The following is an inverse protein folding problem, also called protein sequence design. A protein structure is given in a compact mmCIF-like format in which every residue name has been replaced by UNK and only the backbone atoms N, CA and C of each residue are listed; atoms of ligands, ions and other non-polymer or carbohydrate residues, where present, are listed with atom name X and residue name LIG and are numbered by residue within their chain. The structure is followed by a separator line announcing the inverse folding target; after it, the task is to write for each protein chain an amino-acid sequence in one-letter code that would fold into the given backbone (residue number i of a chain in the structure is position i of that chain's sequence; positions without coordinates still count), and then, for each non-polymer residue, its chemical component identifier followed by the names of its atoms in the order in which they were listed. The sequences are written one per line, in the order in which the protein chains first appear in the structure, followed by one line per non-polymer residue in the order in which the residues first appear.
data_IF_098858292995
#
_entry.id   IF_098858292995
#
_cell.length_a   1.000
_cell.length_b   1.000
_cell.length_c   1.000
_cell.angle_alpha   90.00
_cell.angle_beta   90.00
_cell.angle_gamma   90.00
#
_symmetry.space_group_name_H-M   'P 1'
#
loop_
_entity.id
_entity.type
_entity.pdbx_description
1 polymer ?
#
# COMPACT_ATOMS: atom_id res chain seq x y z
N UNK A 1 -10.18 -16.85 -5.02
CA UNK A 1 -10.58 -15.77 -4.70
C UNK A 1 -9.39 -14.64 -4.41
N UNK A 2 -9.26 -13.42 -4.34
CA UNK A 2 -8.62 -12.58 -3.93
C UNK A 2 -9.26 -11.94 -2.83
N UNK A 3 -9.08 -11.83 -1.51
CA UNK A 3 -9.48 -10.92 -0.74
C UNK A 3 -8.24 -9.44 -0.36
N UNK A 4 -9.16 -8.26 -0.60
CA UNK A 4 -7.90 -7.05 -0.44
C UNK A 4 -8.91 -6.48 0.99
N UNK A 5 -8.34 -6.02 1.64
CA UNK A 5 -8.53 -5.01 2.89
C UNK A 5 -7.82 -3.62 3.10
N UNK A 6 -8.07 -2.38 3.83
CA UNK A 6 -7.75 -1.65 3.81
C UNK A 6 -7.21 -1.28 5.69
N UNK A 7 -6.23 -0.64 5.96
CA UNK A 7 -5.69 -1.06 7.14
C UNK A 7 -5.41 0.37 8.12
N UNK A 8 -5.80 1.54 8.81
CA UNK A 8 -5.29 2.70 9.64
C UNK A 8 -4.62 2.26 10.57
N UNK A 9 -3.08 2.39 10.76
CA UNK A 9 -2.97 1.53 12.21
C UNK A 9 -1.62 3.01 12.54
N UNK A 10 -2.19 3.68 13.76
CA UNK A 10 -0.65 4.81 13.68
C UNK A 10 0.49 4.64 14.67
N UNK A 11 0.42 3.09 14.85
CA UNK A 11 2.05 2.41 14.68
C UNK A 11 2.02 1.33 15.13
N UNK A 12 2.76 0.74 14.07
CA UNK A 12 3.44 -0.91 13.70
C UNK A 12 4.48 -0.73 14.27
N UNK A 13 4.91 -1.32 15.01
CA UNK A 13 6.06 -1.87 15.51
C UNK A 13 6.17 -3.45 15.32
N UNK A 14 7.18 -4.05 15.69
CA UNK A 14 6.97 -5.66 14.97
C UNK A 14 6.37 -6.58 16.09
N UNK A 15 5.56 -6.16 16.90
CA UNK A 15 4.90 -6.71 17.63
C UNK A 15 3.41 -6.48 16.91
N UNK A 16 3.32 -5.47 16.99
CA UNK A 16 1.77 -5.26 16.30
C UNK A 16 1.81 -5.86 14.57
N UNK A 17 3.09 -6.06 13.73
CA UNK A 17 2.94 -6.44 12.48
C UNK A 17 2.54 -7.86 12.91
N UNK A 18 3.09 -8.25 13.69
CA UNK A 18 2.97 -10.07 14.01
C UNK A 18 1.23 -9.93 14.36
N UNK A 19 0.24 -9.15 15.02
CA UNK A 19 -0.84 -9.07 15.08
C UNK A 19 -1.99 -9.16 13.98
N UNK A 20 -1.51 -8.09 12.67
CA UNK A 20 -2.04 -8.14 11.71
C UNK A 20 -1.98 -9.43 10.53
N UNK A 21 -0.60 -9.87 10.85
CA UNK A 21 -0.50 -10.96 9.79
C UNK A 21 -1.08 -11.96 10.49
N UNK A 22 -1.57 -12.41 11.97
CA UNK A 22 -2.30 -13.32 12.37
C UNK A 22 -3.82 -12.98 11.79
N UNK A 23 -4.21 -11.77 12.35
CA UNK A 23 -5.27 -11.26 11.35
C UNK A 23 -5.47 -11.89 9.90
N UNK A 24 -4.84 -11.11 9.14
CA UNK A 24 -5.07 -11.49 7.90
C UNK A 24 -4.79 -12.90 7.18
N UNK A 25 -4.46 -14.04 8.17
CA UNK A 25 -4.74 -15.72 7.96
C UNK A 25 -6.01 -16.03 9.00
N UNK A 26 -5.91 -15.47 9.70
CA UNK A 26 -7.77 -15.65 10.41
C UNK A 26 -8.61 -15.67 9.70
N UNK A 27 -8.62 -14.41 8.60
CA UNK A 27 -9.86 -13.96 8.10
C UNK A 27 -9.72 -13.97 6.47
N UNK A 28 -9.04 -14.80 5.67
CA UNK A 28 -7.89 -15.36 4.56
C UNK A 28 -7.85 -13.69 4.04
N UNK A 29 -7.30 -12.58 4.45
CA UNK A 29 -6.91 -11.92 3.93
C UNK A 29 -5.45 -11.75 3.31
N UNK A 30 -5.76 -11.66 1.21
CA UNK A 30 -4.54 -11.71 0.72
C UNK A 30 -3.77 -10.27 0.84
N UNK A 31 -4.23 -9.31 0.26
CA UNK A 31 -3.31 -8.16 -0.15
C UNK A 31 -4.10 -7.31 1.13
N UNK A 32 -3.09 -6.37 1.97
CA UNK A 32 -4.20 -5.22 3.06
C UNK A 32 -2.79 -3.90 2.68
N UNK A 33 -3.55 -3.09 2.41
CA UNK A 33 -2.85 -1.92 2.38
C UNK A 33 -2.99 -1.02 4.15
N UNK A 34 -2.31 -0.71 4.84
CA UNK A 34 -1.56 0.07 5.84
C UNK A 34 -1.04 1.12 5.75
N UNK A 35 -1.74 2.15 5.83
CA UNK A 35 -1.60 3.76 6.50
C UNK A 35 -1.29 4.16 7.99
N UNK A 36 -0.68 5.45 8.02
CA UNK A 36 0.12 5.80 9.02
C UNK A 36 1.19 4.78 10.03
N UNK A 37 1.96 4.26 8.90
CA UNK A 37 3.16 3.56 9.14
C UNK A 37 4.37 4.56 9.37
N UNK A 38 4.75 4.22 10.92
CA UNK A 38 5.96 4.94 11.79
C UNK A 38 7.46 4.06 10.85
N UNK A 39 7.35 3.64 10.40
CA UNK A 39 8.89 3.34 9.50
C UNK A 39 9.02 4.28 8.75
N UNK A 40 10.61 4.52 8.86
CA UNK A 40 11.75 5.30 8.10
C UNK A 40 12.23 4.54 6.61
N UNK A 41 12.26 5.87 5.72
CA UNK A 41 12.35 4.49 4.51
C UNK A 41 11.75 4.04 3.62
N UNK A 42 12.46 3.36 2.68
CA UNK A 42 11.22 2.69 1.79
C UNK A 42 12.41 0.94 1.39
N UNK A 43 11.55 0.20 0.94
CA UNK A 43 11.94 -1.07 0.85
C UNK A 43 10.74 -1.87 0.66
N UNK A 44 10.93 -3.70 0.77
CA UNK A 44 10.79 -4.57 0.46
C UNK A 44 11.38 -5.59 1.96
N UNK A 45 10.28 -6.32 2.69
CA UNK A 45 10.99 -7.86 3.05
C UNK A 45 10.09 -8.61 3.16
N UNK A 46 10.45 -10.27 3.20
CA UNK A 46 9.86 -11.14 4.16
C UNK A 46 9.82 -11.49 5.26
N UNK A 47 8.24 -11.95 5.46
CA UNK A 47 7.90 -11.96 7.05
C UNK A 47 7.09 -13.31 7.18
N UNK A 48 7.66 -14.80 6.94
CA UNK A 48 7.47 -15.55 7.47
C UNK A 48 6.00 -16.06 6.26
N UNK A 49 4.73 -15.62 6.24
CA UNK A 49 3.83 -16.03 4.85
C UNK A 49 3.23 -15.08 4.47
N UNK A 50 4.32 -13.92 4.74
CA UNK A 50 3.75 -12.45 4.53
C UNK A 50 4.75 -11.98 3.75
N UNK A 51 4.46 -10.73 2.22
CA UNK A 51 5.38 -10.09 2.37
C UNK A 51 5.05 -8.39 1.92
N UNK A 52 6.12 -7.71 2.59
CA UNK A 52 5.29 -6.15 3.15
C UNK A 52 6.52 -5.60 1.97
N UNK A 53 5.84 -4.18 1.63
CA UNK A 53 6.02 -3.29 0.60
C UNK A 53 5.86 -1.81 1.43
N UNK A 54 6.72 -1.55 2.05
CA UNK A 54 6.80 -0.28 2.94
C UNK A 54 7.48 1.00 2.09
N UNK A 55 7.20 2.49 1.76
CA UNK A 55 7.60 3.66 2.32
C UNK A 55 6.89 4.74 2.97
N UNK A 56 7.94 5.36 3.85
CA UNK A 56 8.08 6.09 5.14
C UNK A 56 8.80 7.31 4.68
N UNK A 57 8.70 8.24 5.47
CA UNK A 57 9.49 9.41 5.64
C UNK A 57 10.77 9.20 6.66
N UNK A 58 11.99 9.84 5.79
CA UNK A 58 12.94 9.52 6.37
C UNK A 58 13.28 10.20 7.45
N UNK A 59 13.16 11.32 7.85
CA UNK A 59 13.25 12.23 9.23
C UNK A 59 12.00 12.02 9.97
N UNK A 60 10.20 11.66 9.80
CA UNK A 60 9.39 11.70 10.33
C UNK A 60 9.02 10.42 10.30
N UNK A 61 8.85 9.52 11.88
CA UNK A 61 8.31 8.46 11.73
C UNK A 61 6.81 7.98 11.52
N UNK A 62 6.27 8.95 10.98
CA UNK A 62 4.57 8.89 10.55
C UNK A 62 4.49 8.84 9.08
N UNK A 63 2.89 8.87 8.69
CA UNK A 63 2.26 9.18 7.30
C UNK A 63 3.04 8.03 6.70
N UNK A 64 3.51 7.47 6.86
CA UNK A 64 3.94 6.18 6.13
C UNK A 64 3.16 5.18 5.46
N UNK A 65 3.00 4.43 4.24
CA UNK A 65 2.24 3.37 3.93
C UNK A 65 3.19 1.91 3.54
N UNK A 66 1.92 0.82 3.83
CA UNK A 66 2.87 -0.30 3.11
C UNK A 66 1.52 -0.71 2.47
N UNK A 67 2.26 -2.19 1.42
CA UNK A 67 1.05 -3.42 1.23
C UNK A 67 1.67 -4.37 1.49
N UNK A 68 0.58 -4.96 2.61
CA UNK A 68 0.97 -6.16 3.15
C UNK A 68 0.45 -7.63 2.04
N UNK A 69 1.51 -8.36 1.42
CA UNK A 69 1.14 -9.52 0.87
C UNK A 69 1.06 -10.98 1.18
N UNK A 70 0.03 -12.04 0.94
CA UNK A 70 0.01 -13.10 1.48
C UNK A 70 1.06 -13.95 0.66
N UNK A 71 1.57 -15.07 0.95
CA UNK A 71 2.48 -15.77 -0.16
C UNK A 71 1.71 -16.02 -1.05
N UNK A 72 0.49 -16.50 -1.16
CA UNK A 72 0.00 -17.61 -1.71
C UNK A 72 -0.14 -16.46 -3.13
N UNK A 73 -0.36 -15.09 -3.28
CA UNK A 73 -0.42 -14.28 -4.25
C UNK A 73 1.04 -13.49 -4.34
N UNK A 74 1.54 -13.96 -3.91
CA UNK A 74 3.19 -13.21 -3.81
C UNK A 74 3.88 -13.80 -5.26
N UNK A 75 3.38 -14.86 -6.19
CA UNK A 75 4.33 -14.89 -7.19
C UNK A 75 3.33 -14.16 -8.61
N UNK A 76 1.82 -13.53 -8.32
CA UNK A 76 1.27 -12.91 -9.04
C UNK A 76 1.71 -11.41 -9.40
N UNK A 77 2.76 -11.21 -8.07
CA UNK A 77 3.42 -9.44 -8.05
C UNK A 77 3.99 -9.61 -9.66
N UNK A 78 3.78 -8.46 -9.99
CA UNK A 78 4.76 -8.15 -11.42
C UNK A 78 5.46 -7.12 -11.28
N UNK A 79 5.11 -5.92 -10.10
CA UNK A 79 6.28 -5.03 -9.98
C UNK A 79 5.69 -4.16 -8.63
N UNK A 80 6.70 -3.19 -8.09
CA UNK A 80 6.01 -2.40 -6.77
C UNK A 80 6.76 -0.73 -7.44
N UNK A 81 5.50 0.20 -7.15
CA UNK A 81 6.50 1.33 -7.39
C UNK A 81 5.95 1.96 -5.93
N UNK A 82 7.32 2.82 -5.66
CA UNK A 82 7.64 3.21 -4.41
C UNK A 82 7.80 4.69 -4.55
N UNK A 83 6.73 5.79 -5.26
CA UNK A 83 6.45 6.84 -5.75
C UNK A 83 7.07 7.82 -4.67
N UNK A 84 6.53 7.77 -3.86
CA UNK A 84 7.00 8.79 -2.49
C UNK A 84 6.20 7.99 -1.19
N UNK A 85 6.72 8.78 -0.26
CA UNK A 85 6.46 8.61 1.01
C UNK A 85 4.60 8.66 1.67
N UNK A 86 4.15 8.91 0.67
CA UNK A 86 2.58 8.56 1.11
C UNK A 86 1.98 7.83 0.04
N UNK A 87 2.73 7.25 -0.93
CA UNK A 87 1.73 6.43 -2.12
C UNK A 87 2.48 5.47 -2.82
N UNK A 88 1.94 3.79 -2.22
CA UNK A 88 3.11 2.46 -2.80
C UNK A 88 1.51 2.06 -3.59
N UNK A 89 2.17 1.55 -4.50
CA UNK A 89 1.63 0.60 -5.59
C UNK A 89 2.59 -0.78 -6.09
N UNK A 90 1.40 -1.61 -5.97
CA UNK A 90 1.67 -2.76 -6.42
C UNK A 90 0.80 -3.66 -7.65
N UNK A 91 1.68 -3.98 -8.70
CA UNK A 91 0.97 -4.08 -9.50
C UNK A 91 0.74 -5.96 -9.48
N UNK A 92 -0.03 -6.74 -9.75
CA UNK A 92 -0.42 -8.25 -9.67
C UNK A 92 -0.73 -8.75 -11.16
N UNK A 93 -0.40 -9.90 -11.59
CA UNK A 93 -0.92 -10.39 -12.52
C UNK A 93 -2.29 -11.21 -12.64
N UNK A 94 -3.39 -10.86 -13.26
CA UNK A 94 -5.02 -11.78 -13.22
C UNK A 94 -4.82 -12.21 -14.71
N UNK A 95 -5.94 -12.98 -14.61
CA UNK A 95 -5.98 -13.39 -15.68
C UNK A 95 -6.60 -13.07 -17.13
N UNK A 96 -7.70 -12.07 -16.80
CA UNK A 96 -8.40 -11.40 -18.29
C UNK A 96 -7.48 -10.08 -18.03
N UNK A 97 -7.29 -9.44 -17.05
CA UNK A 97 -6.91 -7.87 -16.85
C UNK A 97 -5.73 -8.17 -15.37
N UNK A 98 -5.36 -7.07 -15.37
CA UNK A 98 -3.91 -7.25 -14.25
C UNK A 98 -4.99 -5.85 -13.01
N UNK A 99 -4.25 -6.04 -11.94
CA UNK A 99 -4.68 -5.44 -11.52
C UNK A 99 -3.78 -4.34 -10.82
N UNK A 100 -3.73 -2.90 -10.33
CA UNK A 100 -3.03 -2.15 -9.71
C UNK A 100 -3.66 -1.90 -8.51
N UNK A 101 -2.90 -2.29 -7.29
CA UNK A 101 -3.70 -1.68 -5.58
C UNK A 101 -2.43 -0.66 -5.15
N UNK A 102 -3.10 0.87 -5.03
CA UNK A 102 -2.75 1.73 -4.38
C UNK A 102 -3.01 1.90 -3.19
N UNK A 103 -2.02 2.63 -2.22
CA UNK A 103 -2.20 2.79 -0.59
C UNK A 103 -1.77 3.87 -0.54
N UNK A 104 -2.64 5.19 -0.40
CA UNK A 104 -2.15 6.36 -0.35
C UNK A 104 -2.35 6.90 1.18
N UNK A 105 -1.45 7.93 1.72
CA UNK A 105 -2.23 8.77 3.12
C UNK A 105 -3.13 9.65 2.62
N UNK A 106 -3.93 9.74 3.43
CA UNK A 106 -4.69 10.88 3.47
C UNK A 106 -4.59 12.27 3.53
N UNK A 107 -4.69 13.41 3.03
CA UNK A 107 -4.99 14.35 3.52
C UNK A 107 -4.75 15.05 4.43
N UNK A 108 -4.76 15.88 5.44
CA UNK A 108 -5.56 16.29 6.60
C UNK A 108 -6.10 17.62 6.26
N UNK A 109 -7.21 18.05 6.09
CA UNK A 109 -7.99 18.92 6.07
C UNK A 109 -7.37 20.62 6.53
N UNK A 110 -6.32 19.91 6.93
CA UNK A 110 -5.09 21.63 7.32
C UNK A 110 -4.12 21.06 6.27
N UNK A 111 -3.89 20.22 4.81
CA UNK A 111 -3.35 20.42 3.97
C UNK A 111 -3.07 21.53 3.36
N UNK A 112 -1.93 22.20 2.97
CA UNK A 112 -1.67 23.21 1.87
C UNK A 112 -2.50 23.05 0.61
N UNK A 113 -2.78 23.83 0.11
CA UNK A 113 -3.14 23.81 -1.33
C UNK A 113 -2.00 23.39 -2.51
N UNK A 114 -0.94 23.65 -2.73
CA UNK A 114 0.44 23.06 -3.20
C UNK A 114 0.38 21.37 -2.92
N UNK A 115 0.79 21.11 -1.51
CA UNK A 115 0.22 19.49 -1.23
C UNK A 115 -1.01 18.83 -1.61
N UNK A 116 -2.03 19.47 -1.70
CA UNK A 116 -3.27 18.85 -2.27
C UNK A 116 -2.51 19.48 -3.96
N UNK A 117 -2.88 19.73 -4.23
CA UNK A 117 -2.53 19.83 -6.19
C UNK A 117 -1.67 18.65 -6.56
N UNK A 118 -0.18 18.72 -5.80
CA UNK A 118 0.80 17.69 -6.20
C UNK A 118 0.41 16.09 -5.86
N UNK A 119 -0.73 15.67 -4.55
CA UNK A 119 -0.89 14.80 -4.81
C UNK A 119 -2.42 14.40 -5.78
N UNK A 120 -3.42 15.35 -6.35
CA UNK A 120 -3.96 15.19 -7.26
C UNK A 120 -3.05 15.26 -8.87
N UNK A 121 -2.08 15.72 -9.21
CA UNK A 121 -1.34 15.13 -10.11
C UNK A 121 -0.45 13.83 -10.30
N UNK A 122 -0.06 13.56 -8.88
CA UNK A 122 0.17 12.04 -9.11
C UNK A 122 -0.84 10.88 -9.05
N UNK A 123 -2.17 11.27 -8.50
CA UNK A 123 -3.14 10.29 -8.95
C UNK A 123 -3.19 10.38 -10.35
N UNK A 124 -3.29 11.51 -10.87
CA UNK A 124 -3.59 11.61 -12.34
C UNK A 124 -2.45 10.93 -13.23
N UNK A 125 -1.23 11.00 -13.06
CA UNK A 125 -0.50 10.28 -13.75
C UNK A 125 -0.33 8.63 -13.78
N UNK A 126 -0.43 8.05 -11.95
CA UNK A 126 -1.04 6.84 -12.28
C UNK A 126 -2.23 6.79 -13.08
N UNK A 127 -3.34 7.40 -12.79
CA UNK A 127 -4.30 6.79 -14.15
C UNK A 127 -3.87 6.90 -15.78
N UNK A 128 -3.20 7.64 -15.82
CA UNK A 128 -2.36 7.30 -17.17
C UNK A 128 -1.81 6.61 -17.94
N UNK A 129 -0.56 6.20 -16.52
CA UNK A 129 -0.36 4.58 -16.08
C UNK A 129 -0.84 3.59 -16.43
N UNK A 130 -1.90 3.95 -16.29
CA UNK A 130 -2.51 2.18 -15.54
C UNK A 130 -2.92 1.68 -16.96
N UNK A 131 -2.94 0.73 -17.65
CA UNK A 131 -3.99 0.14 -19.25
C UNK A 131 -5.29 0.48 -18.63
N UNK A 132 -6.16 0.85 -20.15
CA UNK A 132 -7.29 0.65 -19.91
C UNK A 132 -8.31 -0.46 -19.59
N UNK A 133 -7.63 -1.54 -19.53
CA UNK A 133 -8.32 -2.71 -19.23
C UNK A 133 -8.29 -3.66 -18.22
N UNK A 134 -6.86 -2.61 -17.35
CA UNK A 134 -6.83 -2.88 -16.25
C UNK A 134 -7.34 -2.65 -14.82
N UNK A 135 -7.84 -3.07 -13.53
CA UNK A 135 -8.23 -2.46 -12.72
C UNK A 135 -7.25 -2.01 -12.06
N UNK A 136 -8.07 -0.52 -11.07
CA UNK A 136 -6.90 -0.02 -10.22
C UNK A 136 -8.24 0.28 -9.13
N UNK A 137 -7.24 0.04 -7.84
CA UNK A 137 -7.76 0.03 -6.40
C UNK A 137 -6.82 1.01 -5.71
N UNK A 138 -7.88 2.34 -5.60
CA UNK A 138 -7.10 3.12 -4.74
C UNK A 138 -7.75 2.93 -3.18
N UNK A 139 -6.88 2.40 -2.11
CA UNK A 139 -6.83 2.42 -1.01
C UNK A 139 -6.91 3.72 0.16
N UNK A 140 -7.11 4.33 0.72
CA UNK A 140 -7.04 5.80 1.46
C UNK A 140 -6.95 5.19 2.66
N UNK A 141 -5.83 5.81 3.34
CA UNK A 141 -6.04 6.06 5.15
C UNK A 141 -6.58 7.15 5.49
N UNK A 142 -7.41 7.25 6.74
CA UNK A 142 -8.17 8.27 7.14
C UNK A 142 -7.27 8.63 8.44
#
# INVERSE_FOLDING_TARGET
MTMMANLNIRSINQGKLEVVKQAMTRVNIDILGISELRWTGMGEFNSDDHYIYYCGQESLRRNGVAITVNKRVRNAVLGCSLKNNRMISVHFQGKSFNIMVTQVYALTSNAEKAEVKWFYEILQDLLKLTPKKDVLFIYRGL
#
